data_IF_090667801753
#
_entry.id   IF_090667801753
#
_cell.length_a   1.000
_cell.length_b   1.000
_cell.length_c   1.000
_cell.angle_alpha   90.00
_cell.angle_beta   90.00
_cell.angle_gamma   90.00
#
_symmetry.space_group_name_H-M   'P 1'
#
loop_
_entity.id
_entity.type
_entity.pdbx_description
1 polymer ?
#
# COMPACT_ATOMS: atom_id res chain seq x y z
N UNK A 1 -13.15 12.46 1.36
CA UNK A 1 -13.61 13.51 1.98
C UNK A 1 -12.49 13.99 3.03
N UNK A 2 -11.18 14.85 2.32
CA UNK A 2 -9.99 15.14 3.63
C UNK A 2 -10.59 16.07 4.58
N UNK A 3 -10.62 16.26 5.73
CA UNK A 3 -10.90 16.79 7.02
C UNK A 3 -9.91 18.65 6.87
N UNK A 4 -10.64 19.12 7.57
CA UNK A 4 -10.51 20.84 7.48
C UNK A 4 -9.48 21.07 8.58
N UNK A 5 -8.08 19.94 8.93
CA UNK A 5 -7.03 19.97 10.01
C UNK A 5 -5.66 19.74 9.27
N UNK A 6 -4.67 20.54 9.83
CA UNK A 6 -3.56 19.90 8.55
C UNK A 6 -3.40 18.77 9.32
N UNK A 7 -3.34 17.88 7.97
CA UNK A 7 -2.74 16.50 7.84
C UNK A 7 -1.32 16.13 7.62
N UNK A 8 -0.77 15.51 8.35
CA UNK A 8 0.61 14.95 8.02
C UNK A 8 0.20 13.62 7.30
N UNK A 9 1.07 13.49 5.71
CA UNK A 9 0.87 12.05 5.07
C UNK A 9 2.26 12.34 5.28
N UNK A 10 2.46 10.66 4.90
CA UNK A 10 3.66 9.96 5.38
C UNK A 10 4.08 9.30 3.86
N UNK A 11 5.42 8.87 2.91
CA UNK A 11 5.94 8.90 2.50
C UNK A 11 5.92 7.15 2.66
N UNK A 12 5.30 5.90 2.14
CA UNK A 12 5.21 5.26 2.10
C UNK A 12 6.34 4.34 1.23
N UNK A 13 7.27 3.59 1.89
CA UNK A 13 8.65 3.17 1.62
C UNK A 13 8.40 2.17 -0.07
N UNK A 14 7.61 1.76 -0.12
CA UNK A 14 6.87 0.70 -0.72
C UNK A 14 6.38 1.69 -2.26
N UNK A 15 6.40 2.81 -2.25
CA UNK A 15 6.48 3.51 -3.83
C UNK A 15 7.62 3.34 -4.48
N UNK A 16 7.52 3.39 -5.79
CA UNK A 16 9.16 3.26 -7.09
C UNK A 16 9.39 4.06 -7.06
N UNK A 17 8.55 5.38 -6.22
CA UNK A 17 9.45 6.96 -6.15
C UNK A 17 9.65 7.50 -4.52
N UNK A 18 10.08 6.36 -3.81
CA UNK A 18 10.33 6.55 -2.42
C UNK A 18 11.15 5.25 -2.97
N UNK A 19 11.63 4.20 -2.91
CA UNK A 19 12.24 2.96 -3.68
C UNK A 19 13.73 3.99 -3.93
N UNK A 20 14.78 4.57 -3.03
CA UNK A 20 16.30 4.50 -3.74
C UNK A 20 16.56 3.20 -3.72
N UNK A 21 16.94 2.61 -4.76
CA UNK A 21 17.17 1.26 -5.62
C UNK A 21 18.26 1.06 -4.40
N UNK A 22 17.67 -0.26 -3.71
CA UNK A 22 19.31 -1.05 -2.40
C UNK A 22 19.90 -1.34 -3.35
N UNK A 23 21.50 -0.65 -2.98
CA UNK A 23 22.60 -1.33 -3.48
C UNK A 23 23.18 -2.86 -3.69
N UNK A 24 22.94 -3.93 -4.76
CA UNK A 24 22.70 -5.06 -5.30
C UNK A 24 21.84 -6.05 -4.45
N UNK A 25 21.76 -7.13 -5.28
CA UNK A 25 22.26 -8.40 -5.74
C UNK A 25 20.91 -8.96 -6.82
N UNK A 26 21.02 -9.36 -8.23
CA UNK A 26 20.80 -9.78 -8.62
C UNK A 26 18.61 -10.01 -8.86
N UNK A 27 18.16 -8.81 -10.07
CA UNK A 27 17.02 -9.22 -10.73
C UNK A 27 17.47 -9.33 -12.03
N UNK A 28 17.76 -10.02 -12.78
CA UNK A 28 17.75 -10.08 -14.50
C UNK A 28 16.80 -10.19 -14.75
N UNK A 29 15.96 -9.32 -15.70
CA UNK A 29 15.29 -9.54 -16.98
C UNK A 29 13.93 -8.35 -16.59
N UNK A 30 14.55 -7.47 -17.12
CA UNK A 30 13.10 -6.75 -18.15
C UNK A 30 13.89 -5.53 -19.14
N UNK A 31 14.37 -5.17 -20.14
CA UNK A 31 14.95 -4.42 -21.24
C UNK A 31 13.74 -2.98 -20.93
N UNK A 32 14.46 -1.80 -20.14
CA UNK A 32 14.18 -0.06 -20.49
C UNK A 32 15.40 0.04 -19.96
N UNK A 33 15.52 0.79 -21.01
CA UNK A 33 16.92 1.65 -21.66
C UNK A 33 16.51 2.98 -20.53
N UNK A 34 17.25 2.97 -19.39
CA UNK A 34 17.39 4.35 -18.86
C UNK A 34 17.61 5.33 -19.59
N UNK A 35 17.06 6.21 -20.64
CA UNK A 35 17.18 7.48 -20.63
C UNK A 35 17.68 8.48 -19.66
N UNK A 36 18.57 8.64 -18.93
CA UNK A 36 19.10 9.48 -18.39
C UNK A 36 18.14 10.21 -17.30
N UNK A 37 18.24 9.01 -15.89
CA UNK A 37 17.69 9.71 -15.18
C UNK A 37 18.59 10.24 -13.77
N UNK A 38 18.60 11.58 -13.63
CA UNK A 38 19.43 11.96 -13.17
C UNK A 38 19.74 11.78 -11.40
N UNK A 39 20.89 11.37 -11.20
CA UNK A 39 21.12 10.61 -10.08
C UNK A 39 20.70 11.30 -8.75
N UNK A 40 20.00 11.70 -8.45
CA UNK A 40 19.01 12.54 -7.41
C UNK A 40 17.82 12.65 -7.52
N UNK A 41 17.13 11.70 -7.77
CA UNK A 41 15.91 11.72 -7.52
C UNK A 41 15.03 11.69 -5.95
N UNK A 42 15.78 13.03 -5.94
CA UNK A 42 14.83 13.19 -4.04
C UNK A 42 13.10 13.05 -4.25
N UNK A 43 12.79 12.45 -3.92
CA UNK A 43 10.91 12.18 -3.24
C UNK A 43 10.80 13.34 -3.40
N UNK A 44 9.96 14.09 -4.44
CA UNK A 44 9.29 15.72 -4.25
C UNK A 44 7.86 15.57 -3.40
N UNK A 45 7.49 15.24 -2.75
CA UNK A 45 5.98 15.81 -1.89
C UNK A 45 4.90 16.11 -2.51
N UNK A 46 5.70 17.66 -3.33
CA UNK A 46 4.19 18.44 -3.74
C UNK A 46 4.09 17.99 -5.29
N UNK A 47 4.85 16.78 -5.88
CA UNK A 47 4.31 16.70 -7.29
C UNK A 47 2.97 15.70 -7.26
N UNK A 48 2.15 16.13 -8.53
CA UNK A 48 0.53 15.22 -8.46
C UNK A 48 0.76 13.85 -7.76
N UNK A 49 2.46 12.98 -8.45
CA UNK A 49 2.56 11.58 -8.29
C UNK A 49 2.66 11.36 -7.04
N UNK A 50 3.20 12.03 -6.90
CA UNK A 50 3.57 12.04 -4.84
C UNK A 50 1.93 11.49 -3.95
N UNK A 51 0.79 12.00 -4.58
CA UNK A 51 -0.31 11.76 -4.08
C UNK A 51 -0.18 10.11 -3.60
N UNK A 52 -0.17 9.49 -4.82
CA UNK A 52 -0.13 7.69 -4.81
C UNK A 52 0.53 6.96 -3.61
N UNK A 53 1.92 8.04 -3.59
CA UNK A 53 2.97 7.57 -2.49
C UNK A 53 2.42 7.95 -1.04
N UNK A 54 1.89 9.20 -0.92
CA UNK A 54 1.22 9.85 0.46
C UNK A 54 0.51 8.74 1.12
N UNK A 55 0.87 8.52 2.55
CA UNK A 55 -0.31 8.08 3.13
C UNK A 55 -0.72 8.31 4.47
N UNK A 56 -2.32 8.57 5.10
CA UNK A 56 -2.37 9.22 6.60
C UNK A 56 -1.68 8.23 7.68
N UNK A 57 -1.53 8.83 9.10
CA UNK A 57 -1.03 7.84 9.17
C UNK A 57 -2.32 6.29 10.12
N UNK A 58 -3.38 7.17 10.33
CA UNK A 58 -4.59 6.34 10.48
C UNK A 58 -4.64 4.95 9.20
N UNK A 59 -3.78 4.84 7.93
CA UNK A 59 -3.79 3.79 7.03
C UNK A 59 -2.59 3.02 6.87
N UNK A 60 -1.65 3.56 8.09
CA UNK A 60 -0.36 3.07 7.99
C UNK A 60 -0.26 1.47 8.97
N UNK A 61 0.46 0.23 8.80
CA UNK A 61 0.52 -0.68 9.84
C UNK A 61 1.99 -0.91 9.80
N UNK A 62 2.48 -1.08 11.08
CA UNK A 62 3.97 -1.11 11.27
C UNK A 62 4.60 -2.94 11.39
N UNK A 63 5.43 -3.00 10.57
CA UNK A 63 5.57 -4.09 10.66
C UNK A 63 6.75 -4.88 11.68
N UNK A 64 6.77 -5.26 12.18
CA UNK A 64 7.98 -5.93 13.56
C UNK A 64 8.70 -6.62 12.52
N UNK A 65 8.94 -7.72 11.33
CA UNK A 65 9.55 -8.37 10.87
C UNK A 65 10.53 -7.24 10.16
N UNK A 66 10.33 -6.51 9.34
CA UNK A 66 10.96 -5.31 8.73
C UNK A 66 11.63 -4.03 9.21
N UNK A 67 10.84 -3.64 10.65
CA UNK A 67 11.10 -2.78 11.80
C UNK A 67 10.57 -1.36 10.82
N UNK A 68 9.43 -1.58 9.98
CA UNK A 68 9.33 -0.43 9.11
C UNK A 68 7.57 -0.21 8.91
N UNK A 69 7.37 0.97 8.40
CA UNK A 69 5.79 1.22 8.01
C UNK A 69 5.47 0.39 6.36
N UNK A 70 4.38 0.14 6.49
CA UNK A 70 3.39 -0.72 5.71
C UNK A 70 2.18 0.11 5.28
N UNK A 71 2.04 0.42 4.36
CA UNK A 71 1.14 0.83 3.76
C UNK A 71 -0.24 -0.31 2.80
N UNK A 72 -1.87 0.37 2.88
CA UNK A 72 -2.54 -0.67 2.04
C UNK A 72 -2.09 -1.42 0.32
N UNK A 73 -1.13 -0.85 -0.05
CA UNK A 73 -0.39 -0.85 -1.22
C UNK A 73 0.53 -2.80 -0.72
N UNK A 74 0.86 -2.83 -0.10
CA UNK A 74 2.37 -2.96 0.21
C UNK A 74 1.86 -4.61 1.36
N UNK A 75 0.91 -4.39 1.89
CA UNK A 75 0.40 -5.45 2.65
C UNK A 75 -0.79 -6.36 1.98
N UNK A 76 -1.22 -7.80 1.93
CA UNK A 76 -1.90 -8.40 1.04
C UNK A 76 -3.20 -8.16 2.41
N UNK A 77 -4.73 -8.23 2.21
CA UNK A 77 -5.90 -8.66 2.80
C UNK A 77 -6.37 -9.70 2.65
N UNK A 78 -6.55 -10.68 3.79
CA UNK A 78 -7.07 -12.03 3.52
C UNK A 78 -8.85 -11.41 3.98
N UNK A 79 -9.47 -12.77 3.82
CA UNK A 79 -10.72 -13.16 4.45
C UNK A 79 -10.74 -13.99 5.07
N UNK A 80 -11.27 -13.73 6.27
CA UNK A 80 -11.04 -14.74 7.51
C UNK A 80 -12.23 -15.30 7.87
N UNK A 81 -13.53 -13.92 7.55
CA UNK A 81 -14.58 -14.79 8.05
C UNK A 81 -16.05 -13.40 7.36
N UNK A 82 -17.35 -13.90 7.10
CA UNK A 82 -17.97 -13.59 6.32
C UNK A 82 -19.27 -13.74 7.57
N UNK A 83 -20.06 -12.45 7.13
CA UNK A 83 -21.20 -12.30 8.33
C UNK A 83 -22.00 -11.10 7.80
N UNK A 84 -23.69 -11.51 8.53
CA UNK A 84 -24.30 -10.34 8.07
C UNK A 84 -24.43 -9.09 8.77
N UNK A 85 -24.29 -8.25 7.83
CA UNK A 85 -24.32 -6.92 8.73
C UNK A 85 -25.80 -6.77 9.59
N UNK A 86 -27.14 -7.10 8.96
CA UNK A 86 -27.79 -7.07 10.20
C UNK A 86 -28.20 -7.68 11.23
N UNK A 87 -27.77 -9.40 11.16
CA UNK A 87 -27.71 -9.75 12.40
C UNK A 87 -26.53 -10.01 13.33
N UNK A 88 -25.60 -9.79 12.83
CA UNK A 88 -24.14 -9.61 13.06
C UNK A 88 -23.59 -11.39 13.20
N UNK A 89 -24.51 -12.62 12.75
CA UNK A 89 -24.17 -13.57 12.67
C UNK A 89 -23.00 -14.02 11.23
N UNK A 90 -21.84 -15.25 11.92
CA UNK A 90 -20.89 -15.60 10.89
C UNK A 90 -21.73 -16.02 9.77
N UNK A 91 -21.29 -16.17 8.86
CA UNK A 91 -21.31 -17.10 8.09
C UNK A 91 -20.82 -17.62 7.39
N UNK A 92 -20.81 -19.39 7.12
CA UNK A 92 -19.33 -20.04 6.64
C UNK A 92 -19.87 -19.75 5.17
N UNK A 93 -18.76 -19.90 4.45
CA UNK A 93 -17.92 -19.55 3.00
C UNK A 93 -19.08 -20.54 2.42
N UNK A 94 -18.86 -21.83 2.71
CA UNK A 94 -19.77 -22.12 1.90
C UNK A 94 -21.39 -21.84 1.54
N UNK A 95 -21.62 -21.33 2.80
CA UNK A 95 -22.83 -20.85 2.70
C UNK A 95 -23.10 -19.73 1.82
N UNK A 96 -22.40 -18.58 1.78
CA UNK A 96 -21.79 -17.65 1.12
C UNK A 96 -21.74 -17.64 -0.56
N UNK A 97 -20.87 -18.61 -0.69
CA UNK A 97 -20.75 -19.25 -2.35
C UNK A 97 -21.93 -20.16 -3.07
N UNK A 98 -23.30 -20.62 -2.25
CA UNK A 98 -23.96 -21.33 -2.67
C UNK A 98 -25.20 -20.51 -2.56
N UNK A 99 -25.19 -19.47 -1.99
CA UNK A 99 -26.27 -17.91 -1.87
C UNK A 99 -26.28 -16.79 -2.86
N UNK A 100 -24.95 -16.83 -3.25
CA UNK A 100 -24.05 -15.83 -3.81
C UNK A 100 -23.81 -14.44 -3.45
N UNK A 101 -23.50 -14.77 -2.57
CA UNK A 101 -23.22 -13.71 -1.84
C UNK A 101 -24.03 -13.16 -1.14
N UNK A 102 -25.35 -13.28 -0.74
CA UNK A 102 -26.62 -13.05 -0.15
C UNK A 102 -27.16 -13.28 1.33
#
# INVERSE_FOLDING_TARGET
MSATFPYTHYACPCSDLTTSAPPSISAKRASIIPVDAPEDSTFNPHDPRANDALSPLDRLLFCDECEAIRCERCYGEEIIHWYCPSCLFEVPSSGVRSDGNR
#
